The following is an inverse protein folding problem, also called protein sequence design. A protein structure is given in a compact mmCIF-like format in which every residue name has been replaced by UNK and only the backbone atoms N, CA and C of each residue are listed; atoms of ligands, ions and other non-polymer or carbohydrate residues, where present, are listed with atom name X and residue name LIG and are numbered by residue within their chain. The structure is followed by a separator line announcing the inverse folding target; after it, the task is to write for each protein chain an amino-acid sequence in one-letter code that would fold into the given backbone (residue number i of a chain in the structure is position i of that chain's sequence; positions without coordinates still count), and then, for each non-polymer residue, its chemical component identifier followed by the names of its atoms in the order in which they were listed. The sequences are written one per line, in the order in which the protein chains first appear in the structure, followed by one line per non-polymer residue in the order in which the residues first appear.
data_IF_272694177574
#
_entry.id   IF_272694177574
#
_cell.length_a   1.000
_cell.length_b   1.000
_cell.length_c   1.000
_cell.angle_alpha   90.00
_cell.angle_beta   90.00
_cell.angle_gamma   90.00
#
_symmetry.space_group_name_H-M   'P 1'
#
loop_
_entity.id
_entity.type
_entity.pdbx_description
1 polymer ?
#
# COMPACT_ATOMS: atom_id res chain seq x y z
N UNK A 1 2.03 14.39 9.45
CA UNK A 1 1.60 12.94 9.48
C UNK A 1 3.55 12.82 8.68
N UNK A 2 4.36 12.18 9.34
CA UNK A 2 5.06 11.57 8.77
C UNK A 2 5.54 10.94 7.45
N UNK A 3 6.21 10.99 6.29
CA UNK A 3 6.15 10.07 5.13
C UNK A 3 6.18 8.33 5.19
N UNK A 4 6.52 7.32 6.53
CA UNK A 4 6.19 6.65 7.00
C UNK A 4 4.63 6.05 7.05
N UNK A 5 4.18 6.97 7.83
CA UNK A 5 2.47 6.72 8.22
C UNK A 5 1.57 6.30 7.16
N UNK A 6 2.24 6.70 5.70
CA UNK A 6 1.79 6.50 4.53
C UNK A 6 1.98 5.06 4.01
N UNK A 7 2.93 4.37 4.21
CA UNK A 7 3.44 3.23 3.75
C UNK A 7 2.07 2.22 3.64
N UNK A 8 1.21 1.80 2.75
CA UNK A 8 0.36 0.26 2.25
C UNK A 8 1.01 -0.77 2.73
N UNK A 9 0.30 -0.76 3.81
CA UNK A 9 0.20 -2.41 4.48
C UNK A 9 -1.25 -2.94 4.85
N UNK A 10 -1.40 -4.53 5.23
CA UNK A 10 -2.63 -4.60 5.73
C UNK A 10 -2.99 -5.47 7.69
N UNK A 11 -4.00 -4.36 7.52
CA UNK A 11 -4.87 -4.89 8.70
C UNK A 11 -5.66 -5.96 8.41
N UNK A 12 -5.72 -6.89 9.47
CA UNK A 12 -6.83 -7.61 9.55
C UNK A 12 -7.61 -8.20 10.82
N UNK A 13 -8.49 -9.14 10.43
CA UNK A 13 -9.34 -9.14 11.62
C UNK A 13 -9.47 -10.35 12.20
N UNK A 14 -8.65 -10.57 13.48
CA UNK A 14 -8.15 -11.96 14.39
C UNK A 14 -9.44 -12.54 14.52
N UNK A 15 -10.99 -11.54 15.08
CA UNK A 15 -12.17 -12.18 15.04
C UNK A 15 -12.60 -13.20 13.47
N UNK A 16 -12.56 -12.61 12.61
CA UNK A 16 -12.88 -13.09 11.59
C UNK A 16 -12.03 -14.48 10.69
N UNK A 17 -10.53 -14.36 11.59
CA UNK A 17 -10.18 -15.50 11.51
C UNK A 17 -10.97 -16.86 12.32
N UNK A 18 -10.86 -16.27 13.64
CA UNK A 18 -11.15 -17.50 14.41
C UNK A 18 -12.55 -17.82 14.16
N UNK A 19 -13.48 -17.45 13.86
CA UNK A 19 -14.84 -17.62 13.49
C UNK A 19 -14.41 -18.47 11.73
N UNK A 20 -13.67 -18.45 11.04
CA UNK A 20 -13.60 -19.44 9.96
C UNK A 20 -12.42 -20.45 10.49
N UNK A 21 -11.99 -20.79 11.64
CA UNK A 21 -11.04 -21.53 11.85
C UNK A 21 -9.59 -21.23 11.19
N UNK A 22 -9.67 -20.14 10.54
CA UNK A 22 -8.38 -19.97 10.12
C UNK A 22 -7.12 -19.06 11.33
N UNK A 23 -5.89 -19.68 10.68
CA UNK A 23 -4.70 -19.44 11.49
C UNK A 23 -3.98 -18.43 11.16
N UNK A 24 -3.78 -17.10 11.39
CA UNK A 24 -3.29 -15.87 11.72
C UNK A 24 -1.96 -16.21 11.18
N UNK A 25 -1.57 -15.32 9.74
CA UNK A 25 -0.27 -15.83 9.00
C UNK A 25 1.06 -15.06 9.43
N UNK A 26 0.95 -14.68 10.80
CA UNK A 26 2.32 -14.27 11.47
C UNK A 26 3.74 -15.76 11.24
N UNK A 27 3.65 -16.34 11.18
CA UNK A 27 4.01 -17.19 11.33
C UNK A 27 4.59 -17.75 9.96
N UNK A 28 3.55 -17.48 9.11
CA UNK A 28 3.78 -17.91 7.58
C UNK A 28 4.96 -16.29 7.23
N UNK A 29 4.79 -15.41 7.82
CA UNK A 29 5.55 -14.06 7.40
C UNK A 29 6.74 -14.29 8.01
N UNK A 30 7.48 -14.61 9.05
CA UNK A 30 7.96 -15.08 9.41
C UNK A 30 9.08 -16.24 8.93
N UNK A 31 8.31 -17.23 8.55
CA UNK A 31 8.80 -18.25 7.54
C UNK A 31 8.93 -17.79 6.36
N UNK A 32 8.99 -16.40 5.97
CA UNK A 32 8.89 -16.26 4.50
C UNK A 32 8.26 -16.93 3.36
N UNK A 33 7.11 -17.19 4.19
CA UNK A 33 6.21 -18.15 2.99
C UNK A 33 4.85 -17.23 2.93
N UNK A 34 4.69 -16.24 3.46
CA UNK A 34 3.42 -15.54 3.20
C UNK A 34 3.33 -14.75 1.53
N UNK A 35 2.73 -15.51 1.13
CA UNK A 35 2.53 -15.08 -0.69
C UNK A 35 1.03 -14.81 -0.77
N UNK A 36 1.25 -13.93 -2.72
CA UNK A 36 -0.28 -14.05 -2.94
C UNK A 36 -1.29 -14.80 -2.92
N UNK A 37 -1.02 -16.13 -2.83
CA UNK A 37 -1.68 -17.28 -2.93
C UNK A 37 -2.05 -17.57 -1.93
N UNK A 38 -1.58 -17.34 -0.90
CA UNK A 38 -2.17 -17.71 0.73
C UNK A 38 -2.86 -16.46 0.78
N UNK A 39 -2.81 -14.89 0.34
CA UNK A 39 -3.67 -13.87 1.18
C UNK A 39 -4.90 -14.39 0.05
N UNK A 40 -4.77 -14.83 -1.34
CA UNK A 40 -6.53 -14.79 -1.80
C UNK A 40 -6.87 -15.66 -1.43
N UNK A 41 -6.80 -17.02 -1.02
CA UNK A 41 -7.44 -18.15 -0.28
C UNK A 41 -7.98 -17.96 0.98
N UNK A 42 -7.23 -17.24 1.76
CA UNK A 42 -7.97 -16.22 3.20
C UNK A 42 -8.92 -15.31 2.80
N UNK A 43 -8.93 -13.97 1.50
CA UNK A 43 -9.65 -13.23 1.25
C UNK A 43 -11.21 -13.98 0.16
N UNK A 44 -11.24 -15.27 -0.46
CA UNK A 44 -11.87 -15.99 -0.84
C UNK A 44 -12.85 -16.95 0.29
N UNK A 45 -12.18 -16.93 1.93
CA UNK A 45 -12.72 -17.90 2.97
C UNK A 45 -14.03 -17.12 3.16
N UNK A 46 -14.26 -15.65 3.67
CA UNK A 46 -14.84 -15.60 4.44
C UNK A 46 -16.46 -14.82 3.91
N UNK A 47 -16.34 -14.47 2.67
CA UNK A 47 -17.26 -13.49 1.81
C UNK A 47 -18.67 -14.42 2.37
N UNK A 48 -19.83 -13.53 3.39
CA UNK A 48 -21.38 -14.13 2.71
C UNK A 48 -22.21 -12.54 2.85
N UNK A 49 -23.11 -13.16 2.42
CA UNK A 49 -24.33 -12.17 2.44
C UNK A 49 -24.95 -12.33 3.76
N UNK A 50 -24.37 -10.84 4.58
CA UNK A 50 -25.47 -11.15 6.21
C UNK A 50 -26.69 -10.57 6.25
N UNK A 51 -27.20 -10.32 4.88
CA UNK A 51 -28.86 -9.76 5.20
C UNK A 51 -29.55 -11.15 4.30
N UNK A 52 -29.04 -11.56 3.96
CA UNK A 52 -29.70 -12.47 2.91
C UNK A 52 -30.26 -12.07 1.50
N UNK A 53 -30.43 -11.36 1.20
CA UNK A 53 -30.99 -10.20 0.13
C UNK A 53 -30.30 -10.68 -1.69
N UNK A 54 -29.20 -11.44 -1.38
CA UNK A 54 -28.50 -11.29 -2.36
C UNK A 54 -27.94 -10.24 -3.13
N UNK A 55 -28.27 -9.21 -2.79
CA UNK A 55 -27.14 -7.87 -3.08
C UNK A 55 -26.13 -7.63 -2.23
N UNK A 56 -25.07 -7.61 -2.97
CA UNK A 56 -22.83 -7.68 -2.40
C UNK A 56 -22.53 -6.46 -2.41
N UNK A 57 -23.42 -5.55 -1.21
CA UNK A 57 -23.01 -4.40 -0.71
C UNK A 57 -22.29 -3.80 0.52
N UNK A 58 -22.15 -2.80 0.70
CA UNK A 58 -21.65 -2.49 2.19
C UNK A 58 -22.33 -3.37 3.61
N UNK A 59 -23.59 -3.83 3.50
CA UNK A 59 -24.09 -4.41 4.35
C UNK A 59 -23.65 -5.99 4.69
N UNK A 60 -23.00 -6.39 3.72
CA UNK A 60 -22.34 -7.92 3.34
C UNK A 60 -20.93 -7.84 4.21
N UNK A 61 -20.25 -8.78 3.86
CA UNK A 61 -19.16 -9.58 4.59
C UNK A 61 -18.29 -10.34 3.61
N UNK A 62 -17.07 -9.37 3.36
CA UNK A 62 -15.75 -9.63 2.60
C UNK A 62 -14.83 -9.93 2.82
N UNK A 63 -13.52 -11.00 1.98
CA UNK A 63 -12.26 -10.87 2.24
C UNK A 63 -11.24 -9.47 2.58
N UNK A 64 -11.71 -9.05 1.55
CA UNK A 64 -10.88 -7.71 1.19
C UNK A 64 -11.55 -6.40 1.14
N UNK A 65 -11.49 -5.13 1.57
CA UNK A 65 -11.72 -4.09 1.18
C UNK A 65 -10.65 -3.50 0.33
N UNK A 66 -11.07 -2.92 -0.52
CA UNK A 66 -9.93 -2.73 -1.89
C UNK A 66 -10.32 -1.19 -2.25
N UNK A 67 -8.82 -0.84 -2.24
CA UNK A 67 -8.21 0.23 -2.75
C UNK A 67 -7.88 0.75 -3.81
N UNK A 68 -6.40 -0.03 -4.29
CA UNK A 68 -5.98 0.22 -5.66
C UNK A 68 -5.06 -1.14 -5.66
N UNK A 69 -5.16 -1.25 -7.51
CA UNK A 69 -3.90 -2.49 -7.28
C UNK A 69 -2.63 -2.00 -6.97
N UNK A 70 -2.29 -1.08 -7.12
CA UNK A 70 -0.60 -0.30 -7.11
C UNK A 70 0.03 -0.68 -6.18
N UNK A 71 -0.03 -0.47 -4.83
CA UNK A 71 -0.11 -1.10 -3.86
C UNK A 71 0.50 -2.76 -3.43
N UNK A 72 -0.71 -3.34 -4.26
CA UNK A 72 -0.13 -4.90 -4.21
C UNK A 72 0.76 -5.53 -5.56
N UNK A 73 0.52 -4.50 -6.33
CA UNK A 73 1.89 -4.95 -7.82
C UNK A 73 3.23 -4.45 -7.29
N UNK A 74 3.33 -3.09 -6.59
CA UNK A 74 4.24 -2.78 -5.87
C UNK A 74 4.91 -3.90 -4.59
N UNK A 75 4.12 -4.03 -3.84
CA UNK A 75 4.36 -5.76 -2.82
C UNK A 75 4.82 -6.64 -3.24
N UNK A 76 4.56 -6.70 -4.69
CA UNK A 76 5.46 -8.26 -5.66
C UNK A 76 6.67 -7.75 -6.28
N UNK A 77 7.39 -6.65 -5.63
CA UNK A 77 9.03 -6.49 -5.92
C UNK A 77 8.61 -5.95 -7.74
N UNK A 78 7.69 -4.84 -7.65
CA UNK A 78 7.84 -4.23 -8.98
C UNK A 78 8.01 -3.11 -8.85
N UNK A 79 9.66 -2.26 -9.38
CA UNK A 79 10.45 -1.32 -9.08
C UNK A 79 9.75 -0.43 -10.62
N UNK A 80 9.27 0.35 -10.22
CA UNK A 80 8.56 1.47 -11.58
C UNK A 80 10.09 1.99 -12.45
N UNK A 81 11.06 2.64 -11.62
CA UNK A 81 12.16 2.70 -11.99
C UNK A 81 13.32 2.23 -11.57
N UNK A 82 14.49 2.14 -12.41
CA UNK A 82 15.75 1.77 -12.01
C UNK A 82 17.05 2.20 -12.20
N UNK A 83 17.77 2.10 -11.61
CA UNK A 83 19.01 3.15 -11.97
C UNK A 83 19.81 1.89 -13.61
N UNK A 84 20.56 3.14 -14.82
CA UNK A 84 20.96 2.22 -15.60
C UNK A 84 22.63 1.73 -14.68
N UNK A 85 23.22 1.45 -16.04
CA UNK A 85 24.97 1.16 -15.62
C UNK A 85 25.29 2.21 -15.43
N UNK A 86 24.65 3.49 -16.08
CA UNK A 86 25.54 4.83 -15.70
C UNK A 86 25.13 5.71 -14.52
N UNK A 87 23.93 4.83 -13.85
CA UNK A 87 23.63 5.45 -12.36
C UNK A 87 22.42 6.30 -13.01
N UNK A 88 21.78 6.00 -14.20
CA UNK A 88 20.33 7.51 -14.99
C UNK A 88 19.23 6.63 -14.56
N UNK A 89 18.29 7.12 -14.23
CA UNK A 89 17.40 6.72 -14.10
C UNK A 89 16.66 6.44 -15.34
N UNK A 90 16.25 5.31 -15.11
CA UNK A 90 15.37 4.38 -16.28
C UNK A 90 13.78 3.41 -16.05
N UNK A 91 13.34 3.30 -16.76
CA UNK A 91 11.73 2.44 -16.87
C UNK A 91 12.53 0.90 -16.47
N UNK A 92 11.64 0.39 -15.00
CA UNK A 92 11.95 -0.88 -15.29
C UNK A 92 10.85 -1.70 -15.37
N UNK A 93 9.44 -0.86 -15.00
CA UNK A 93 8.39 -1.74 -15.06
C UNK A 93 8.07 -3.08 -16.03
N UNK A 94 8.49 -2.37 -17.10
CA UNK A 94 8.03 -3.02 -18.62
C UNK A 94 8.49 -3.99 -18.73
N UNK A 95 8.33 -5.53 -18.02
CA UNK A 95 8.79 -6.36 -18.23
C UNK A 95 7.70 -7.38 -18.37
N UNK A 96 7.75 -9.11 -18.68
CA UNK A 96 7.22 -10.42 -18.73
C UNK A 96 6.79 -10.44 -17.29
N UNK A 97 7.36 -10.41 -16.41
CA UNK A 97 7.57 -10.64 -14.93
C UNK A 97 6.69 -9.39 -14.33
N UNK A 98 6.17 -8.43 -14.55
CA UNK A 98 5.50 -7.22 -14.06
C UNK A 98 4.01 -7.79 -14.92
N UNK A 99 3.74 -7.74 -16.11
CA UNK A 99 3.02 -8.53 -16.95
C UNK A 99 2.16 -9.90 -15.99
N UNK A 100 2.68 -10.49 -15.48
CA UNK A 100 2.20 -11.74 -14.62
C UNK A 100 1.78 -11.43 -13.56
N UNK A 101 2.65 -10.46 -12.95
CA UNK A 101 2.52 -9.38 -11.70
C UNK A 101 0.93 -8.96 -11.53
N UNK A 102 0.76 -8.23 -12.69
CA UNK A 102 -0.21 -7.29 -13.06
C UNK A 102 -1.88 -8.44 -13.39
N UNK A 103 -1.32 -9.07 -13.93
CA UNK A 103 -2.62 -10.05 -14.14
C UNK A 103 -3.17 -11.08 -13.31
N UNK A 104 -1.96 -11.37 -12.31
CA UNK A 104 -1.98 -11.84 -11.00
C UNK A 104 -3.04 -10.78 -9.77
N UNK A 105 -2.63 -9.83 -9.58
CA UNK A 105 -3.39 -8.86 -9.49
C UNK A 105 -4.62 -8.48 -9.71
N UNK A 106 -5.09 -8.17 -10.99
CA UNK A 106 -5.99 -8.32 -11.60
C UNK A 106 -6.99 -8.73 -11.61
N UNK A 107 -6.80 -10.20 -11.78
CA UNK A 107 -7.75 -11.34 -11.14
C UNK A 107 -8.52 -11.01 -10.05
N UNK A 108 -7.51 -11.09 -8.68
CA UNK A 108 -8.05 -10.55 -7.82
C UNK A 108 -9.10 -9.44 -7.71
N UNK A 109 -8.77 -8.22 -8.30
CA UNK A 109 -9.43 -7.08 -8.10
C UNK A 109 -10.67 -7.07 -8.95
N UNK A 110 -10.74 -7.71 -9.67
CA UNK A 110 -11.53 -7.66 -10.57
C UNK A 110 -12.83 -8.77 -10.01
N UNK A 111 -12.80 -9.73 -8.89
CA UNK A 111 -13.63 -10.64 -8.26
C UNK A 111 -14.71 -9.36 -7.44
N UNK A 112 -15.83 -10.13 -7.63
CA UNK A 112 -17.13 -9.13 -6.98
C UNK A 112 -17.96 -9.50 -6.22
N UNK A 113 -17.00 -10.85 -5.27
CA UNK A 113 -17.68 -11.69 -4.71
C UNK A 113 -17.03 -11.61 -3.23
N UNK A 114 -15.69 -11.25 -3.39
CA UNK A 114 -14.49 -11.47 -2.19
C UNK A 114 -14.14 -10.30 -1.59
N UNK A 115 -14.31 -9.11 -2.37
CA UNK A 115 -14.02 -7.49 -2.06
C UNK A 115 -14.94 -6.63 -2.32
N UNK A 116 -14.62 -6.01 -1.82
CA UNK A 116 -15.74 -4.89 -2.14
C UNK A 116 -15.07 -3.40 -2.50
N UNK A 117 -14.88 -2.35 -3.33
CA UNK A 117 -13.87 -1.20 -3.11
C UNK A 117 -14.65 -0.16 -2.16
N UNK A 118 -13.78 0.57 -1.55
CA UNK A 118 -14.57 2.09 -1.15
C UNK A 118 -15.29 2.95 -1.58
N UNK A 119 -15.55 2.91 -3.04
CA UNK A 119 -15.73 4.20 -3.67
C UNK A 119 -17.73 2.83 -3.92
N UNK A 120 -17.34 1.39 -3.76
CA UNK A 120 -18.57 0.77 -3.86
C UNK A 120 -19.56 0.40 -2.63
N UNK A 121 -18.58 0.45 -1.78
CA UNK A 121 -19.06 0.47 -0.09
C UNK A 121 -19.90 1.95 -0.20
N UNK A 122 -19.35 2.99 -0.01
CA UNK A 122 -20.42 4.30 0.18
C UNK A 122 -21.17 4.70 -1.10
N UNK A 123 -21.50 3.86 -2.21
CA UNK A 123 -22.24 4.08 -3.11
C UNK A 123 -23.75 3.94 -2.63
N UNK A 124 -24.45 4.86 -2.32
CA UNK A 124 -25.89 5.21 -2.01
C UNK A 124 -25.77 5.41 -0.46
N UNK A 125 -25.25 5.20 0.23
CA UNK A 125 -24.86 5.14 1.88
C UNK A 125 -24.70 6.80 1.86
N UNK A 126 -25.61 7.11 3.04
CA UNK A 126 -24.71 8.31 3.83
C UNK A 126 -23.84 8.19 4.64
N UNK A 127 -22.80 9.10 4.04
CA UNK A 127 -21.35 9.00 4.25
C UNK A 127 -21.28 10.55 5.29
N UNK A 128 -22.01 11.53 5.35
CA UNK A 128 -22.21 13.08 5.68
C UNK A 128 -21.55 12.62 7.04
N UNK A 129 -21.45 11.56 7.81
CA UNK A 129 -20.86 11.58 9.18
C UNK A 129 -19.01 11.11 9.22
N UNK A 130 -18.32 11.06 8.11
CA UNK A 130 -16.86 10.96 7.65
C UNK A 130 -16.66 11.81 7.00
N UNK A 131 -15.32 12.46 7.37
CA UNK A 131 -14.63 13.43 6.88
C UNK A 131 -14.23 12.74 4.92
N UNK A 132 -14.01 11.79 4.79
CA UNK A 132 -14.11 11.16 3.22
C UNK A 132 -14.41 9.51 3.78
N UNK A 133 -14.90 9.38 1.75
CA UNK A 133 -15.69 8.07 1.87
C UNK A 133 -15.01 6.83 2.31
N UNK A 134 -13.36 7.20 2.20
CA UNK A 134 -12.47 6.43 2.92
C UNK A 134 -12.67 6.17 4.37
N UNK A 135 -12.86 6.90 5.29
CA UNK A 135 -13.42 6.61 6.46
C UNK A 135 -14.43 6.13 7.14
N UNK A 136 -15.46 6.46 6.21
CA UNK A 136 -16.77 5.58 6.18
C UNK A 136 -16.04 4.01 5.74
N UNK A 137 -15.54 3.64 4.04
CA UNK A 137 -15.36 2.08 4.65
C UNK A 137 -14.35 1.53 5.50
N UNK A 138 -13.80 2.21 6.47
CA UNK A 138 -12.53 1.73 7.13
C UNK A 138 -13.44 1.67 8.57
N UNK A 139 -14.30 2.62 8.61
CA UNK A 139 -15.28 2.31 9.82
C UNK A 139 -16.47 0.59 9.78
N UNK A 140 -16.47 0.21 8.14
CA UNK A 140 -17.10 -1.26 7.46
C UNK A 140 -16.22 -2.03 8.63
N UNK A 141 -14.90 -2.25 8.17
CA UNK A 141 -13.91 -2.88 9.06
C UNK A 141 -13.78 -2.78 10.57
N UNK A 142 -13.78 -1.51 11.05
CA UNK A 142 -14.14 -1.64 12.60
C UNK A 142 -15.43 -2.59 12.70
N UNK A 143 -16.58 -2.91 12.13
CA UNK A 143 -17.22 -3.25 12.11
C UNK A 143 -17.39 -4.75 11.95
N UNK A 144 -15.84 -5.61 11.27
CA UNK A 144 -16.31 -6.76 11.37
C UNK A 144 -17.08 -7.20 9.41
N UNK A 145 -17.05 -6.12 8.89
CA UNK A 145 -17.36 -6.26 7.63
C UNK A 145 -16.19 -6.85 6.36
N UNK A 146 -15.40 -6.48 7.03
CA UNK A 146 -14.08 -7.19 6.26
C UNK A 146 -12.89 -8.36 7.21
N UNK A 147 -12.31 -8.37 6.63
CA UNK A 147 -11.16 -9.76 6.80
C UNK A 147 -9.88 -9.15 6.62
N UNK A 148 -9.54 -8.18 5.98
CA UNK A 148 -8.15 -7.50 5.42
C UNK A 148 -8.72 -6.21 4.30
N UNK A 149 -7.99 -5.10 5.24
CA UNK A 149 -8.27 -4.00 4.60
C UNK A 149 -6.47 -3.26 4.64
N UNK A 150 -6.39 -2.90 2.96
CA UNK A 150 -4.68 -1.92 3.17
C UNK A 150 -4.70 -0.93 3.48
N UNK A 151 -4.37 -0.13 4.36
CA UNK A 151 -4.27 1.39 4.62
C UNK A 151 -2.63 1.56 5.35
N UNK A 152 -2.25 2.81 5.97
CA UNK A 152 -0.85 3.15 6.27
C UNK A 152 -1.45 3.34 7.77
N UNK A 153 -0.04 3.50 8.74
CA UNK A 153 -0.24 3.33 10.35
C UNK A 153 -1.38 4.55 10.90
N UNK A 154 -0.82 5.50 9.96
CA UNK A 154 -2.23 6.76 10.10
C UNK A 154 -3.83 6.65 10.35
N UNK A 155 -3.87 6.22 9.54
CA UNK A 155 -5.15 4.71 9.65
C UNK A 155 -5.91 4.25 10.61
N UNK A 156 -4.89 4.07 11.77
CA UNK A 156 -5.22 2.92 12.87
C UNK A 156 -6.17 4.03 13.82
N UNK A 157 -6.41 5.19 13.37
CA UNK A 157 -7.49 6.00 14.24
C UNK A 157 -8.58 5.82 13.89
N UNK A 158 -8.87 5.51 12.60
CA UNK A 158 -10.27 4.77 12.51
C UNK A 158 -10.76 3.49 12.81
N UNK A 159 -9.54 2.62 14.08
CA UNK A 159 -10.21 1.42 14.30
C UNK A 159 -10.00 1.67 15.86
N UNK A 160 -10.50 2.69 16.48
CA UNK A 160 -10.14 2.85 17.86
C UNK A 160 -11.37 2.06 18.27
N UNK A 161 -12.57 2.42 17.94
CA UNK A 161 -13.77 1.77 18.18
C UNK A 161 -13.76 0.40 18.31
N UNK A 162 -13.24 0.08 17.06
CA UNK A 162 -13.53 -1.78 16.62
C UNK A 162 -13.26 -2.43 17.96
N UNK A 163 -14.91 -3.48 17.89
CA UNK A 163 -14.54 -4.19 18.88
C UNK A 163 -13.77 -5.49 19.21
N UNK A 164 -13.35 -5.60 17.88
CA UNK A 164 -12.93 -7.40 17.47
C UNK A 164 -11.18 -6.62 17.57
N UNK A 165 -10.80 -7.84 18.17
CA UNK A 165 -8.91 -7.70 17.70
C UNK A 165 -8.42 -7.89 16.31
N UNK A 166 -7.72 -6.94 16.04
CA UNK A 166 -7.32 -6.76 15.18
C UNK A 166 -5.57 -6.85 14.68
N UNK A 167 -4.98 -7.18 13.53
CA UNK A 167 -3.46 -7.54 13.48
C UNK A 167 -3.24 -6.51 12.17
N UNK A 168 -1.87 -6.96 12.23
CA UNK A 168 -1.17 -6.24 10.98
C UNK A 168 -0.05 -7.22 10.75
N UNK A 169 0.03 -7.13 9.10
CA UNK A 169 0.85 -7.99 8.57
C UNK A 169 1.48 -6.60 7.40
N UNK A 170 2.67 -7.34 6.82
CA UNK A 170 3.26 -6.72 5.64
C UNK A 170 2.38 -7.06 4.01
N UNK A 171 2.51 -6.54 2.92
CA UNK A 171 2.00 -7.02 2.03
C UNK A 171 2.18 -8.48 1.70
N UNK A 172 1.97 -9.49 0.59
CA UNK A 172 2.17 -10.81 0.93
C UNK A 172 3.08 -10.45 -0.43
N UNK A 173 4.20 -11.11 -0.66
CA UNK A 173 5.22 -11.79 -1.38
C UNK A 173 4.17 -12.12 -2.99
N UNK A 174 4.97 -12.01 -3.72
CA UNK A 174 4.49 -12.69 -5.07
C UNK A 174 4.38 -14.11 -5.03
N UNK A 175 5.55 -14.45 -4.91
CA UNK A 175 5.70 -16.23 -4.86
C UNK A 175 6.72 -16.35 -3.44
N UNK A 176 7.41 -17.66 -3.17
CA UNK A 176 8.40 -17.92 -1.95
C UNK A 176 9.82 -17.65 -2.72
N UNK A 177 9.79 -16.89 -3.91
CA UNK A 177 11.48 -16.67 -3.95
C UNK A 177 11.83 -15.44 -4.21
N UNK A 178 10.38 -14.47 -3.77
CA UNK A 178 10.58 -13.39 -3.68
C UNK A 178 11.23 -13.02 -2.24
N UNK A 179 12.54 -12.31 -1.81
CA UNK A 179 12.85 -12.22 -0.32
C UNK A 179 12.30 -11.43 0.48
N UNK A 180 12.42 -9.59 -0.13
CA UNK A 180 11.85 -8.99 1.00
C UNK A 180 10.26 -9.10 0.93
N UNK A 181 9.08 -8.40 1.81
CA UNK A 181 8.37 -8.04 1.51
C UNK A 181 8.70 -6.40 1.16
N UNK A 182 7.50 -5.69 0.48
CA UNK A 182 7.40 -4.12 -0.04
C UNK A 182 6.29 -3.93 0.09
N UNK A 183 6.75 -2.18 0.25
CA UNK A 183 5.58 -1.34 0.81
C UNK A 183 5.69 -0.59 -0.19
N UNK A 184 4.81 0.09 -1.12
CA UNK A 184 4.58 1.27 -1.70
C UNK A 184 4.15 2.72 -1.05
N UNK A 185 5.21 3.68 -0.51
CA UNK A 185 4.63 4.82 0.07
C UNK A 185 3.56 5.78 -0.51
N UNK A 186 2.61 5.98 -0.24
CA UNK A 186 1.25 6.78 -0.83
C UNK A 186 2.20 8.22 -1.61
N UNK A 187 1.62 8.48 -2.83
CA UNK A 187 2.38 9.23 -3.85
C UNK A 187 1.93 10.62 -3.03
N UNK A 188 1.06 10.75 -2.36
CA UNK A 188 0.06 12.15 -1.35
C UNK A 188 1.20 12.20 0.10
N UNK A 189 2.19 11.41 0.49
CA UNK A 189 3.04 11.46 1.73
C UNK A 189 3.72 12.74 1.31
N UNK A 190 3.90 13.62 2.66
CA UNK A 190 4.31 14.80 2.86
C UNK A 190 5.93 14.46 1.94
N UNK A 191 6.38 15.44 1.05
CA UNK A 191 7.91 15.65 0.59
C UNK A 191 8.01 16.84 0.84
N UNK A 192 9.52 17.16 1.77
CA UNK A 192 10.09 18.51 1.31
C UNK A 192 10.65 18.63 0.12
N UNK A 193 10.74 20.19 -0.18
CA UNK A 193 11.22 20.35 -1.43
C UNK A 193 11.64 21.65 -0.64
N UNK A 194 12.90 21.96 -1.86
CA UNK A 194 13.76 23.73 -1.90
C UNK A 194 13.55 24.03 -2.70
N UNK A 195 12.87 25.23 -2.92
CA UNK A 195 12.40 26.66 -4.27
C UNK A 195 14.44 27.07 -4.94
N UNK A 196 14.00 26.82 -5.73
CA UNK A 196 15.28 27.00 -6.81
C UNK A 196 15.97 28.39 -6.55
N UNK A 197 15.14 29.15 -6.04
CA UNK A 197 15.71 30.40 -5.68
C UNK A 197 16.28 30.85 -3.85
N UNK A 198 16.55 29.48 -3.35
CA UNK A 198 17.19 29.93 -2.01
C UNK A 198 18.12 30.42 -2.26
N UNK A 199 18.49 31.43 -1.24
CA UNK A 199 19.97 31.93 -1.09
C UNK A 199 21.09 31.46 -0.71
N UNK A 200 21.17 30.27 0.05
CA UNK A 200 21.83 29.22 0.65
C UNK A 200 21.71 27.93 0.80
N UNK A 201 21.50 26.98 -0.44
CA UNK A 201 21.44 25.53 -0.43
C UNK A 201 22.10 25.10 0.28
N UNK A 202 23.34 25.23 0.86
CA UNK A 202 23.73 24.34 1.31
C UNK A 202 23.63 24.48 3.36
N UNK A 203 23.50 25.81 3.51
CA UNK A 203 22.72 25.46 4.78
C UNK A 203 21.47 24.98 5.04
N UNK A 204 20.36 25.58 4.00
CA UNK A 204 19.28 24.57 4.22
C UNK A 204 19.21 22.97 4.07
N UNK A 205 20.11 22.40 3.63
CA UNK A 205 20.50 21.05 3.44
C UNK A 205 20.62 20.72 4.51
N UNK A 206 21.11 21.62 4.93
CA UNK A 206 22.14 21.15 6.42
C UNK A 206 21.15 20.85 7.68
N UNK A 207 20.08 21.94 7.26
CA UNK A 207 18.71 22.23 8.98
C UNK A 207 17.99 20.90 8.28
N UNK A 208 17.67 20.57 6.58
CA UNK A 208 16.54 19.93 6.17
C UNK A 208 17.48 18.27 6.71
N UNK A 209 18.87 17.89 6.71
CA UNK A 209 19.39 17.01 7.03
C UNK A 209 19.25 16.37 8.42
N UNK A 210 19.19 17.13 9.37
CA UNK A 210 19.38 17.23 10.80
C UNK A 210 17.68 17.14 11.10
N UNK A 211 16.98 17.69 10.32
CA UNK A 211 15.67 18.01 10.68
C UNK A 211 14.53 16.26 10.36
N UNK A 212 15.82 15.88 9.36
CA UNK A 212 15.80 14.04 8.81
C UNK A 212 15.85 13.15 9.49
N UNK A 213 17.51 13.42 10.50
CA UNK A 213 17.98 13.02 11.42
C UNK A 213 17.16 12.72 12.89
N UNK A 214 16.33 13.86 13.23
CA UNK A 214 15.51 13.99 14.35
C UNK A 214 14.77 13.63 14.21
N UNK A 215 13.71 13.42 13.27
CA UNK A 215 12.62 12.96 12.56
C UNK A 215 12.74 11.43 12.74
N UNK A 216 13.97 10.79 12.19
CA UNK A 216 13.88 8.94 12.00
C UNK A 216 14.27 9.05 13.56
N UNK A 217 15.00 9.83 14.85
CA UNK A 217 14.36 9.05 15.56
C UNK A 217 13.42 9.14 16.94
N UNK A 218 12.53 10.22 16.26
CA UNK A 218 11.42 10.45 16.83
C UNK A 218 10.01 9.72 16.27
N UNK A 219 10.23 9.87 15.06
CA UNK A 219 9.07 9.45 14.26
C UNK A 219 8.93 7.80 14.07
N UNK A 220 9.52 6.92 14.43
CA UNK A 220 9.67 5.59 14.60
C UNK A 220 8.84 5.20 16.16
N UNK A 221 9.15 5.94 16.97
CA UNK A 221 8.52 5.51 18.48
C UNK A 221 6.82 6.45 18.10
N UNK A 222 6.70 7.32 17.86
CA UNK A 222 5.20 7.96 16.71
C UNK A 222 4.27 7.22 16.23
N UNK A 223 5.24 6.41 15.67
CA UNK A 223 4.71 5.18 14.34
C UNK A 223 4.40 3.92 15.04
N UNK A 224 5.46 3.59 16.07
CA UNK A 224 4.75 2.43 16.76
C UNK A 224 3.40 2.48 17.95
N UNK A 225 3.59 4.14 18.41
CA UNK A 225 2.81 4.43 19.22
C UNK A 225 1.47 4.79 18.50
N UNK A 226 1.14 5.29 17.38
CA UNK A 226 -0.64 5.79 16.68
C UNK A 226 -0.72 4.25 16.15
N UNK A 227 0.15 3.60 16.08
CA UNK A 227 -0.56 1.89 15.50
C UNK A 227 -0.59 1.20 16.40
N UNK A 228 0.39 0.93 17.77
CA UNK A 228 0.17 -0.12 18.61
C UNK A 228 -0.64 0.34 20.20
N UNK A 229 -0.51 1.82 20.16
CA UNK A 229 -1.32 2.36 21.58
C UNK A 229 -2.70 1.89 21.48
N UNK A 230 -3.89 1.86 20.43
CA UNK A 230 -5.06 1.38 20.35
C UNK A 230 -5.00 -0.18 20.76
N UNK A 231 -5.46 -0.67 22.33
CA UNK A 231 -5.35 -1.46 23.32
C UNK A 231 -5.87 -3.01 22.33
N UNK A 232 -5.96 -3.19 21.34
CA UNK A 232 -5.83 -4.54 20.46
C UNK A 232 -5.42 -5.34 19.47
N UNK A 233 -3.95 -4.65 19.43
CA UNK A 233 -3.26 -5.34 18.84
C UNK A 233 -2.13 -6.40 19.82
N UNK A 234 -2.06 -7.25 19.37
CA UNK A 234 -0.71 -8.02 20.40
C UNK A 234 0.58 -7.58 20.25
N UNK A 235 0.99 -6.31 21.17
CA UNK A 235 2.17 -5.70 20.77
C UNK A 235 3.22 -6.59 20.18
N UNK A 236 3.84 -8.27 20.83
CA UNK A 236 4.53 -8.14 20.09
C UNK A 236 4.46 -8.70 18.84
N UNK A 237 4.07 -9.42 18.24
CA UNK A 237 3.64 -10.33 16.92
C UNK A 237 3.25 -9.01 15.87
N UNK A 238 2.48 -7.67 16.13
CA UNK A 238 2.33 -6.81 15.89
C UNK A 238 3.61 -5.84 15.76
N UNK A 239 4.40 -5.56 16.14
CA UNK A 239 5.74 -4.96 16.74
C UNK A 239 6.81 -5.80 15.47
N UNK A 240 6.68 -7.05 15.21
CA UNK A 240 7.76 -7.84 14.44
C UNK A 240 7.37 -7.42 13.46
N UNK A 241 6.01 -7.22 12.58
CA UNK A 241 5.75 -7.07 11.17
C UNK A 241 5.77 -5.31 11.42
N UNK A 242 5.77 -4.51 11.74
CA UNK A 242 5.69 -3.06 11.60
C UNK A 242 7.26 -2.49 11.23
N UNK A 243 8.13 -4.04 12.40
CA UNK A 243 9.51 -3.65 11.96
C UNK A 243 9.79 -4.20 10.38
N UNK A 244 9.13 -5.26 9.63
CA UNK A 244 9.42 -5.71 8.38
C UNK A 244 8.65 -4.49 7.34
N UNK A 245 7.86 -3.86 7.98
CA UNK A 245 7.23 -3.03 7.10
C UNK A 245 8.12 -2.02 7.41
N UNK A 246 8.42 -1.25 8.26
CA UNK A 246 9.19 0.27 8.02
C UNK A 246 10.66 -0.08 7.12
N UNK A 247 11.22 -1.01 7.09
CA UNK A 247 12.80 -1.69 7.16
C UNK A 247 12.35 -2.00 5.52
N UNK A 248 10.87 -2.06 4.75
CA UNK A 248 10.92 -2.25 3.61
C UNK A 248 9.90 -1.45 2.43
N UNK A 249 9.97 -0.45 3.39
CA UNK A 249 9.30 0.64 2.53
C UNK A 249 10.16 1.08 1.55
N UNK A 250 9.29 1.66 0.11
CA UNK A 250 9.82 1.95 -0.79
C UNK A 250 9.14 3.40 -1.68
N UNK A 251 10.47 4.24 -1.66
CA UNK A 251 9.76 5.63 -2.44
C UNK A 251 10.26 5.49 -3.97
N UNK A 252 8.97 5.85 -4.82
CA UNK A 252 8.90 5.81 -6.65
C UNK A 252 9.43 6.84 -7.18
N UNK A 253 9.90 7.05 -7.22
CA UNK A 253 10.38 8.36 -7.90
C UNK A 253 9.70 8.70 -9.11
N UNK A 254 9.20 7.71 -9.82
CA UNK A 254 8.57 7.59 -10.95
C UNK A 254 7.08 8.21 -10.32
N UNK A 255 6.13 8.66 -9.07
CA UNK A 255 5.37 8.41 -8.02
C UNK A 255 5.57 9.76 -8.20
N UNK A 256 6.57 10.26 -7.39
CA UNK A 256 7.09 11.91 -6.65
C UNK A 256 6.96 12.65 -7.87
N UNK A 257 7.62 12.60 -9.21
CA UNK A 257 7.69 13.43 -10.02
C UNK A 257 7.18 13.08 -11.40
N UNK A 258 5.43 12.14 -10.86
CA UNK A 258 4.62 12.42 -11.69
C UNK A 258 4.41 12.01 -12.68
N UNK A 259 5.86 10.84 -13.21
CA UNK A 259 6.32 10.42 -14.63
C UNK A 259 4.87 9.81 -15.23
N UNK A 260 3.67 9.33 -14.77
CA UNK A 260 2.61 8.91 -15.41
C UNK A 260 2.46 7.95 -15.03
N UNK A 261 4.01 6.80 -15.03
CA UNK A 261 4.58 5.13 -14.38
C UNK A 261 3.08 5.01 -13.34
N UNK A 262 2.62 5.19 -12.62
CA UNK A 262 1.44 5.19 -11.80
C UNK A 262 0.15 5.13 -12.24
N UNK A 263 0.05 5.59 -13.27
CA UNK A 263 -1.61 5.71 -13.37
C UNK A 263 -1.36 4.61 -14.59
N UNK A 264 -0.18 4.19 -15.26
CA UNK A 264 -0.40 3.01 -15.89
C UNK A 264 -0.46 1.51 -14.56
N UNK A 265 0.35 1.80 -13.94
CA UNK A 265 -0.08 0.69 -12.99
C UNK A 265 -1.52 0.34 -12.63
N UNK A 266 -1.98 1.39 -12.12
CA UNK A 266 -3.82 1.52 -11.39
C UNK A 266 -4.36 0.42 -12.98
N UNK A 267 -3.88 1.28 -14.14
CA UNK A 267 -5.45 1.07 -15.47
C UNK A 267 -5.17 -0.48 -15.66
N UNK A 268 -3.44 -0.71 -15.76
CA UNK A 268 -3.35 -2.21 -16.05
C UNK A 268 -4.00 -3.06 -15.01
N UNK A 269 -3.94 -2.73 -13.94
CA UNK A 269 -4.67 -3.52 -12.93
C UNK A 269 -5.63 -3.95 -12.62
N UNK A 270 -6.73 -3.04 -13.25
CA UNK A 270 -7.89 -3.12 -14.15
C UNK A 270 -8.52 -3.93 -15.10
N UNK A 271 -7.79 -4.26 -15.92
CA UNK A 271 -8.00 -4.71 -17.44
C UNK A 271 -6.78 -4.24 -18.29
N UNK A 272 -6.10 -2.91 -18.40
CA UNK A 272 -5.21 -2.84 -19.37
C UNK A 272 -4.41 -3.48 -19.56
N UNK A 273 -3.53 -3.90 -20.88
CA UNK A 273 -2.50 -4.34 -21.07
C UNK A 273 -1.14 -3.58 -20.92
N UNK A 274 -0.23 -4.08 -20.47
CA UNK A 274 0.77 -3.39 -20.11
C UNK A 274 1.64 -2.77 -21.10
N UNK A 275 1.91 -3.61 -21.90
CA UNK A 275 2.86 -2.71 -23.14
C UNK A 275 1.93 -1.64 -23.56
N UNK A 276 0.59 -1.85 -24.14
CA UNK A 276 0.25 -0.79 -24.89
C UNK A 276 -0.38 0.24 -23.91
N UNK A 277 -0.62 0.05 -22.96
CA UNK A 277 -0.65 1.69 -22.05
C UNK A 277 0.59 2.40 -21.58
N UNK A 278 1.88 1.75 -21.70
CA UNK A 278 2.95 2.00 -21.68
C UNK A 278 3.07 2.87 -22.98
N UNK A 279 2.79 1.94 -24.68
CA UNK A 279 3.24 2.61 -25.32
C UNK A 279 2.48 4.18 -25.85
N UNK A 280 1.37 4.14 -25.58
CA UNK A 280 0.58 5.47 -25.42
C UNK A 280 1.19 6.37 -24.70
N UNK A 281 1.83 6.30 -23.72
CA UNK A 281 2.31 7.23 -22.55
C UNK A 281 4.04 7.47 -22.81
N UNK A 282 4.52 6.48 -23.96
CA UNK A 282 6.16 6.94 -23.60
C UNK A 282 6.99 7.65 -24.35
N UNK A 283 6.42 8.74 -24.66
CA UNK A 283 6.87 9.49 -24.86
C UNK A 283 6.94 10.86 -24.22
N UNK A 284 6.01 10.76 -23.40
CA UNK A 284 5.50 11.58 -22.11
C UNK A 284 6.41 11.04 -20.81
N UNK A 285 6.97 9.81 -20.85
CA UNK A 285 7.52 9.35 -19.37
C UNK A 285 8.90 9.58 -19.99
N UNK A 286 9.72 9.20 -21.26
CA UNK A 286 11.14 9.55 -21.43
C UNK A 286 11.19 10.84 -21.64
N UNK A 287 10.84 11.78 -21.87
CA UNK A 287 10.37 13.26 -21.35
C UNK A 287 10.86 13.74 -20.19
N UNK A 288 10.03 13.23 -19.11
CA UNK A 288 10.01 13.35 -18.02
C UNK A 288 10.73 12.62 -17.38
N UNK A 289 11.23 11.69 -18.01
CA UNK A 289 12.80 11.34 -16.99
C UNK A 289 13.74 12.21 -17.70
N UNK A 290 14.33 12.46 -18.85
CA UNK A 290 15.02 13.25 -19.07
C UNK A 290 15.17 14.22 -18.44
N UNK A 291 14.32 15.20 -18.35
CA UNK A 291 14.20 16.51 -17.69
C UNK A 291 14.67 16.23 -16.05
N UNK A 292 14.53 14.81 -15.50
CA UNK A 292 14.98 14.59 -14.20
C UNK A 292 16.23 14.13 -14.46
N UNK A 293 16.59 13.70 -15.36
CA UNK A 293 18.16 13.46 -15.66
C UNK A 293 18.99 14.72 -15.99
N UNK A 294 18.61 15.50 -16.49
CA UNK A 294 19.06 17.25 -16.98
C UNK A 294 18.80 17.59 -15.27
N UNK A 295 18.14 17.71 -14.48
CA UNK A 295 18.01 18.18 -12.91
C UNK A 295 18.54 17.71 -12.35
N UNK A 296 19.69 16.18 -12.43
CA UNK A 296 19.93 15.30 -11.26
C UNK A 296 21.26 14.99 -11.52
N UNK A 297 21.47 15.27 -12.91
CA UNK A 297 23.03 14.90 -13.44
C UNK A 297 24.50 14.06 -12.65
N UNK A 298 24.39 14.75 -11.14
CA UNK A 298 25.34 14.97 -10.22
C UNK A 298 24.88 14.29 -8.66
N UNK A 299 23.67 13.64 -8.88
CA UNK A 299 23.55 12.56 -7.23
C UNK A 299 24.58 11.62 -7.70
N UNK A 300 25.82 11.36 -7.77
CA UNK A 300 26.64 10.49 -7.28
C UNK A 300 27.06 10.59 -5.73
N UNK A 301 26.19 9.20 -5.00
CA UNK A 301 26.58 9.21 -3.31
C UNK A 301 27.87 9.25 -3.14
#
# INVERSE_FOLDING_TARGET
MSASSNARFLYFNKHLCDLYGMVAPYDQVRAGTWTKDSFVDMVQTVAFDLNGDGVWDGHDRYGLLSETSTFFISGCDVPFTTKDEDGYLTVSFVSERTSNVIDKVAELMRDKTHLLSFDAAAKGQDTSGYRHIFDYGRSLFAEDHFLFVQNGAGDANCFVDMRSEYGILPNPKYDTYQERYWHLVDPFACAWAMPSSVKDPDRAAAIMSYWSYLSHDTVVDAFYEITLTYKRLNAPEDSDMLDLIRDSMRYEISTVGDMGITSIVAGTGQGSGLASAYQKRKSVIERKLNEVRKKYARFNP
#
